data_IF_276080034928
#
_entry.id   IF_276080034928
#
_cell.length_a   1.000
_cell.length_b   1.000
_cell.length_c   1.000
_cell.angle_alpha   90.00
_cell.angle_beta   90.00
_cell.angle_gamma   90.00
#
_symmetry.space_group_name_H-M   'P 1'
#
loop_
_entity.id
_entity.type
_entity.pdbx_description
1 polymer ?
#
# COMPACT_ATOMS: atom_id res chain seq x y z
N UNK A 1 -9.07 -17.74 -9.69
CA UNK A 1 -8.38 -16.70 -10.33
C UNK A 1 -8.59 -15.50 -9.24
N UNK A 2 -8.31 -15.06 -8.13
CA UNK A 2 -8.44 -13.91 -7.23
C UNK A 2 -7.67 -12.86 -7.41
N UNK A 3 -8.04 -11.48 -7.21
CA UNK A 3 -7.29 -10.16 -7.36
C UNK A 3 -5.49 -10.40 -7.23
N UNK A 4 -5.33 -11.03 -6.12
CA UNK A 4 -4.07 -11.48 -5.72
C UNK A 4 -3.56 -12.12 -6.57
N UNK A 5 -3.56 -13.11 -7.16
CA UNK A 5 -3.18 -14.24 -8.15
C UNK A 5 -3.19 -13.58 -9.48
N UNK A 6 -3.84 -12.52 -10.13
CA UNK A 6 -4.14 -12.02 -11.06
C UNK A 6 -2.53 -11.16 -10.97
N UNK A 7 -2.53 -10.08 -9.70
CA UNK A 7 -1.30 -9.33 -9.46
C UNK A 7 -0.19 -9.81 -10.11
N UNK A 8 -0.10 -10.81 -9.23
CA UNK A 8 1.26 -12.05 -8.82
C UNK A 8 1.24 -12.38 -10.49
N UNK A 9 0.54 -12.86 -11.29
CA UNK A 9 0.99 -13.29 -12.67
C UNK A 9 1.07 -12.04 -13.79
N UNK A 10 0.70 -10.58 -13.67
CA UNK A 10 0.92 -9.50 -13.73
C UNK A 10 2.62 -9.31 -13.52
N UNK A 11 2.85 -9.23 -12.06
CA UNK A 11 4.37 -9.30 -11.58
C UNK A 11 5.41 -10.47 -12.81
N UNK A 12 4.73 -11.57 -11.95
CA UNK A 12 5.50 -12.31 -13.17
C UNK A 12 6.00 -12.52 -15.01
N UNK A 13 4.94 -12.03 -15.59
CA UNK A 13 5.28 -11.24 -16.97
C UNK A 13 6.11 -9.74 -16.52
N UNK A 14 6.37 -9.13 -15.76
CA UNK A 14 7.07 -7.73 -15.80
C UNK A 14 6.02 -7.07 -15.90
N UNK A 15 4.98 -6.89 -15.55
CA UNK A 15 3.97 -6.02 -15.62
C UNK A 15 3.73 -5.24 -14.46
N UNK A 16 3.95 -3.67 -13.98
CA UNK A 16 3.26 -3.20 -12.95
C UNK A 16 1.96 -2.63 -13.03
N UNK A 17 1.26 -2.85 -12.33
CA UNK A 17 -0.07 -2.80 -12.20
C UNK A 17 -0.45 -1.67 -11.44
N UNK A 18 -0.87 -0.72 -11.61
CA UNK A 18 -1.34 0.17 -10.44
C UNK A 18 -2.43 1.13 -10.39
N UNK A 19 -3.11 1.54 -9.55
CA UNK A 19 -4.75 2.21 -9.56
C UNK A 19 -4.84 3.51 -10.38
N UNK A 20 -5.24 4.38 -11.10
CA UNK A 20 -5.50 5.53 -11.33
C UNK A 20 -7.28 5.57 -11.21
N UNK A 21 -7.56 6.31 -9.77
CA UNK A 21 -9.56 6.28 -9.67
C UNK A 21 -9.83 4.65 -9.80
N UNK A 22 -10.44 4.69 -10.57
CA UNK A 22 -11.49 3.46 -11.18
C UNK A 22 -10.39 2.44 -12.12
N UNK A 23 -9.72 3.13 -12.97
CA UNK A 23 -8.70 2.64 -13.77
C UNK A 23 -7.38 1.72 -13.37
N UNK A 24 -7.21 0.65 -14.10
CA UNK A 24 -5.60 0.39 -13.95
C UNK A 24 -4.69 0.95 -15.14
N UNK A 25 -3.47 1.03 -14.66
CA UNK A 25 -2.45 1.71 -15.22
C UNK A 25 -1.19 0.72 -15.22
N UNK A 26 -1.60 0.14 -16.40
CA UNK A 26 -0.01 -0.90 -16.85
C UNK A 26 0.89 -0.57 -17.07
N UNK A 27 2.74 -0.70 -16.39
CA UNK A 27 3.64 -0.57 -17.21
C UNK A 27 4.64 -1.73 -17.29
N UNK A 28 5.05 -1.85 -18.55
CA UNK A 28 5.94 -3.06 -19.20
C UNK A 28 6.89 -2.38 -19.86
N UNK A 29 8.17 -3.28 -20.01
CA UNK A 29 9.07 -2.92 -21.04
C UNK A 29 8.52 -3.35 -22.36
N UNK A 30 7.41 -3.85 -22.32
CA UNK A 30 7.16 -4.74 -23.83
C UNK A 30 5.58 -4.87 -24.04
N UNK A 31 4.81 -4.68 -25.01
CA UNK A 31 3.53 -4.97 -24.70
C UNK A 31 2.73 -6.22 -23.92
N UNK A 32 2.02 -6.47 -23.08
CA UNK A 32 1.81 -7.52 -22.11
C UNK A 32 0.57 -8.61 -23.24
N UNK A 33 0.77 -9.75 -22.75
CA UNK A 33 0.22 -10.66 -23.81
C UNK A 33 -1.36 -10.26 -23.52
N UNK A 34 -2.57 -10.67 -24.76
CA UNK A 34 -3.45 -10.66 -24.86
C UNK A 34 -4.32 -11.18 -24.03
N UNK A 35 -3.88 -12.13 -23.66
CA UNK A 35 -5.06 -13.32 -22.55
C UNK A 35 -4.89 -12.56 -21.03
N UNK A 36 -3.47 -12.19 -20.99
CA UNK A 36 -3.28 -11.07 -20.14
C UNK A 36 -4.18 -9.95 -19.16
N UNK A 37 -4.21 -8.92 -20.95
CA UNK A 37 -4.96 -7.94 -20.55
C UNK A 37 -6.81 -8.32 -20.38
N UNK A 38 -6.87 -9.45 -21.22
CA UNK A 38 -8.47 -9.94 -21.01
C UNK A 38 -8.92 -10.42 -19.71
N UNK A 39 -7.79 -11.09 -18.83
CA UNK A 39 -7.87 -11.22 -17.73
C UNK A 39 -8.00 -10.14 -16.66
N UNK A 40 -7.02 -9.44 -16.97
CA UNK A 40 -7.32 -7.97 -16.14
C UNK A 40 -8.13 -7.28 -16.02
N UNK A 41 -8.75 -7.14 -17.20
CA UNK A 41 -9.86 -6.32 -17.78
C UNK A 41 -11.00 -6.97 -17.08
N UNK A 42 -11.27 -8.37 -17.31
CA UNK A 42 -12.24 -9.24 -16.57
C UNK A 42 -12.13 -9.10 -14.97
N UNK A 43 -11.45 -8.46 -14.34
CA UNK A 43 -11.39 -8.66 -12.73
C UNK A 43 -10.62 -7.72 -12.62
N UNK A 44 -11.26 -6.14 -12.84
CA UNK A 44 -11.22 -5.38 -12.92
C UNK A 44 -11.16 -4.47 -11.55
N UNK A 45 -12.34 -4.76 -11.43
CA UNK A 45 -13.14 -4.24 -10.24
C UNK A 45 -12.74 -5.09 -8.97
N UNK A 46 -12.58 -6.10 -9.21
CA UNK A 46 -11.59 -6.97 -8.07
C UNK A 46 -10.42 -6.34 -7.57
N UNK A 47 -9.44 -6.26 -8.66
CA UNK A 47 -8.59 -5.35 -8.35
C UNK A 47 -8.20 -4.32 -8.13
N UNK A 48 -8.69 -3.59 -8.45
CA UNK A 48 -9.52 -2.14 -8.18
C UNK A 48 -9.28 -2.33 -6.55
N UNK A 49 -10.56 -3.05 -6.27
CA UNK A 49 -11.01 -3.03 -4.40
C UNK A 49 -9.82 -3.75 -4.03
N UNK A 50 -9.15 -4.02 -4.14
CA UNK A 50 -7.51 -5.17 -3.96
C UNK A 50 -6.34 -4.26 -3.42
N UNK A 51 -6.12 -3.39 -4.99
CA UNK A 51 -5.46 -2.17 -4.47
C UNK A 51 -5.50 -1.13 -3.72
N UNK A 52 -6.54 -0.83 -3.93
CA UNK A 52 -7.41 0.39 -3.01
C UNK A 52 -6.80 0.54 -1.20
N UNK A 53 -7.40 -1.25 -0.90
CA UNK A 53 -6.96 -1.74 0.33
C UNK A 53 -5.27 -1.81 0.92
N UNK A 54 -4.89 -1.94 -0.38
CA UNK A 54 -2.99 -1.56 -0.22
C UNK A 54 -2.41 -0.52 -0.34
N UNK A 55 -3.43 0.22 -0.69
CA UNK A 55 -2.46 2.00 -1.25
C UNK A 55 -3.29 3.34 -0.07
N UNK A 56 -3.79 2.13 1.04
CA UNK A 56 -4.70 3.34 1.93
C UNK A 56 -4.15 4.81 2.23
N UNK A 57 -2.81 4.51 2.50
CA UNK A 57 -1.87 5.55 2.84
C UNK A 57 -0.71 5.62 2.32
N UNK A 58 -0.38 6.52 2.13
CA UNK A 58 0.77 6.96 1.06
C UNK A 58 2.02 6.64 1.57
N UNK A 59 2.98 7.21 0.98
CA UNK A 59 4.69 7.38 1.59
C UNK A 59 4.68 8.42 2.83
N UNK A 60 3.91 9.54 2.59
CA UNK A 60 3.52 10.97 2.79
C UNK A 60 2.49 10.77 4.19
N UNK A 61 1.56 10.16 3.93
CA UNK A 61 0.80 9.49 5.10
C UNK A 61 1.60 9.07 6.17
N UNK A 62 2.17 7.72 5.55
CA UNK A 62 3.14 6.89 6.81
C UNK A 62 3.83 7.82 7.68
N UNK A 63 4.45 8.53 6.53
CA UNK A 63 5.69 9.95 7.42
C UNK A 63 4.82 10.52 8.65
N UNK A 64 3.71 11.60 8.13
CA UNK A 64 2.80 12.21 8.98
C UNK A 64 2.33 11.25 10.58
N UNK A 65 1.79 10.16 10.06
CA UNK A 65 1.74 9.12 11.17
C UNK A 65 2.96 8.86 12.27
N UNK A 66 4.25 8.71 11.64
CA UNK A 66 4.89 8.56 12.41
C UNK A 66 5.83 10.28 12.61
N UNK A 67 5.56 11.53 12.75
CA UNK A 67 5.99 12.53 13.18
C UNK A 67 4.95 13.01 14.40
N UNK A 68 3.64 12.51 13.87
CA UNK A 68 2.63 12.82 14.80
C UNK A 68 3.19 12.04 16.16
N UNK A 69 3.06 10.31 15.63
CA UNK A 69 3.51 9.52 17.09
C UNK A 69 4.47 9.95 17.55
N UNK A 70 5.81 10.59 17.10
CA UNK A 70 7.05 10.87 17.74
C UNK A 70 6.61 11.92 18.51
N UNK A 71 5.97 13.14 17.96
CA UNK A 71 5.57 13.87 18.92
C UNK A 71 4.67 14.13 20.11
N UNK A 72 3.65 12.61 20.13
CA UNK A 72 3.02 12.91 21.04
C UNK A 72 3.82 11.94 22.37
N UNK A 73 4.78 11.14 21.66
CA UNK A 73 5.62 10.44 22.72
C UNK A 73 6.53 11.66 23.30
N UNK A 74 7.35 12.31 22.66
CA UNK A 74 8.24 13.23 23.01
C UNK A 74 7.18 14.50 23.73
N UNK A 75 5.95 14.88 23.79
CA UNK A 75 5.59 16.24 24.42
C UNK A 75 4.45 15.49 25.48
N UNK A 76 4.34 14.37 25.41
CA UNK A 76 2.97 14.06 26.09
C UNK A 76 3.31 13.02 27.02
N UNK A 77 4.31 12.42 26.49
CA UNK A 77 5.15 11.01 26.99
C UNK A 77 6.42 11.23 27.66
N UNK A 78 6.62 12.39 27.11
CA UNK A 78 7.88 13.26 28.24
C UNK A 78 9.25 12.23 27.74
N UNK A 79 9.24 11.43 26.86
CA UNK A 79 10.72 11.07 25.96
C UNK A 79 11.46 11.86 25.22
N UNK A 80 12.90 11.70 25.40
CA UNK A 80 13.86 12.39 24.85
C UNK A 80 13.18 11.85 22.98
N UNK A 81 13.42 13.01 21.95
CA UNK A 81 13.17 13.20 20.78
C UNK A 81 13.53 11.70 20.26
N UNK A 82 14.91 11.29 20.16
CA UNK A 82 15.34 10.12 19.49
C UNK A 82 14.84 8.54 20.00
N UNK A 83 14.56 8.71 21.18
CA UNK A 83 13.69 7.63 21.95
C UNK A 83 12.07 7.60 21.43
N UNK A 84 11.38 8.96 21.69
CA UNK A 84 10.32 8.97 20.80
C UNK A 84 9.96 8.45 19.09
N UNK A 85 11.13 9.08 18.57
CA UNK A 85 11.26 8.68 17.20
C UNK A 85 11.12 7.19 16.92
N UNK A 86 12.10 6.43 17.83
CA UNK A 86 12.30 4.83 17.74
C UNK A 86 11.29 3.87 18.16
N UNK A 87 10.50 4.75 19.12
CA UNK A 87 9.05 3.80 19.56
C UNK A 87 7.98 4.43 18.19
N UNK A 88 8.15 5.22 18.06
CA UNK A 88 7.16 5.31 16.57
C UNK A 88 7.65 4.78 15.44
N UNK A 89 8.75 4.81 15.24
CA UNK A 89 8.76 3.94 13.83
C UNK A 89 8.75 2.74 14.21
N UNK A 90 8.62 1.83 15.70
CA UNK A 90 8.11 0.38 15.76
C UNK A 90 6.78 0.07 15.59
N UNK A 91 5.97 1.36 16.40
CA UNK A 91 4.18 1.39 16.08
C UNK A 91 3.84 1.45 14.74
N UNK A 92 4.65 2.46 13.94
CA UNK A 92 3.68 2.67 12.57
C UNK A 92 4.42 1.57 11.74
N UNK A 93 5.46 0.99 12.03
CA UNK A 93 6.30 0.21 11.30
C UNK A 93 5.50 -1.18 11.45
N UNK A 94 4.70 -1.66 12.83
CA UNK A 94 3.48 -3.00 12.66
C UNK A 94 2.56 -2.33 12.14
N UNK A 95 1.87 -1.43 11.77
CA UNK A 95 0.45 -0.83 11.40
C UNK A 95 0.70 -1.08 9.82
N UNK A 96 1.65 -0.45 9.35
CA UNK A 96 2.15 -0.80 7.79
C UNK A 96 2.22 -2.11 7.52
N UNK A 97 2.49 -2.99 8.60
CA UNK A 97 2.62 -4.63 8.09
C UNK A 97 1.36 -5.28 8.45
N UNK A 98 0.38 -4.41 8.73
CA UNK A 98 -1.02 -5.60 9.70
C UNK A 98 -1.76 -4.90 8.75
N UNK A 99 -2.03 -4.29 7.86
CA UNK A 99 -2.73 -3.66 7.16
C UNK A 99 -4.20 -3.22 7.66
N UNK A 100 -3.70 -2.00 8.11
CA UNK A 100 -5.12 -1.84 8.89
C UNK A 100 -6.46 -2.17 9.80
N UNK A 101 -6.57 -2.78 10.79
CA UNK A 101 -7.46 -2.92 11.78
C UNK A 101 -7.84 -1.55 12.38
N UNK A 102 -8.46 -0.85 12.17
CA UNK A 102 -8.77 0.17 12.44
C UNK A 102 -8.95 0.35 14.02
N UNK A 103 -9.39 1.61 14.65
CA UNK A 103 -10.17 2.39 15.44
C UNK A 103 -9.57 4.00 15.24
N UNK A 104 -10.57 4.61 15.05
CA UNK A 104 -11.77 4.92 15.69
C UNK A 104 -11.53 6.78 16.11
#
# INVERSE_FOLDING_TARGET
MTAAEIFREAARAGVAVTVDGDGLVLTASSPPASDLLALLSKHKADIVAFLHRSEEWSEDDWQAAFDERAAIMEYDGGLARSAAETAALEEVGERRSTGHLGDG
#
